data_IF_524870741530
#
_entry.id   IF_524870741530
#
_cell.length_a   1.000
_cell.length_b   1.000
_cell.length_c   1.000
_cell.angle_alpha   90.00
_cell.angle_beta   90.00
_cell.angle_gamma   90.00
#
_symmetry.space_group_name_H-M   'P 1'
#
loop_
_entity.id
_entity.type
_entity.pdbx_description
1 polymer ?
#
# COMPACT_ATOMS: atom_id res chain seq x y z
N UNK A 1 -21.24 -9.90 -10.52
CA UNK A 1 -19.81 -9.19 -9.90
C UNK A 1 -19.22 -7.78 -9.21
N UNK A 2 -19.45 -7.77 -8.99
CA UNK A 2 -19.25 -5.94 -7.95
C UNK A 2 -17.78 -6.15 -8.38
N UNK A 3 -17.38 -5.50 -9.39
CA UNK A 3 -16.11 -5.11 -9.73
C UNK A 3 -15.17 -4.31 -8.75
N UNK A 4 -14.51 -5.50 -8.02
CA UNK A 4 -13.73 -4.87 -6.97
C UNK A 4 -12.81 -5.04 -7.35
N UNK A 5 -11.92 -3.44 -7.43
CA UNK A 5 -10.80 -3.36 -8.10
C UNK A 5 -9.53 -4.02 -7.48
N UNK A 6 -9.16 -4.18 -8.44
CA UNK A 6 -7.81 -5.21 -8.10
C UNK A 6 -6.68 -4.07 -7.53
N UNK A 7 -5.64 -4.20 -6.80
CA UNK A 7 -4.24 -2.88 -6.86
C UNK A 7 -3.47 -4.11 -7.03
N UNK A 8 -2.76 -4.36 -8.43
CA UNK A 8 -1.57 -4.93 -8.72
C UNK A 8 -0.08 -4.01 -7.55
N UNK A 9 0.35 -5.07 -7.14
CA UNK A 9 2.07 -4.50 -6.83
C UNK A 9 2.85 -4.64 -7.86
N UNK A 10 3.51 -3.47 -8.03
CA UNK A 10 4.95 -2.88 -8.54
C UNK A 10 6.47 -3.62 -8.64
N UNK A 11 6.60 -4.23 -7.38
CA UNK A 11 7.46 -4.89 -7.13
C UNK A 11 7.20 -6.26 -6.64
N UNK A 12 8.15 -7.47 -6.73
CA UNK A 12 8.31 -8.27 -6.10
C UNK A 12 8.15 -8.18 -4.60
N UNK A 13 9.05 -7.51 -3.82
CA UNK A 13 9.02 -7.54 -2.22
C UNK A 13 7.41 -6.77 -1.94
N UNK A 14 6.83 -5.27 -2.82
CA UNK A 14 5.58 -5.45 -2.44
C UNK A 14 4.75 -6.39 -2.51
N UNK A 15 4.58 -7.30 -3.57
CA UNK A 15 3.73 -8.15 -3.77
C UNK A 15 3.75 -9.47 -2.66
N UNK A 16 5.26 -9.74 -1.93
CA UNK A 16 5.28 -10.91 -1.17
C UNK A 16 4.83 -10.08 0.06
N UNK A 17 5.02 -8.78 0.60
CA UNK A 17 4.56 -8.22 1.34
C UNK A 17 3.16 -8.16 1.90
N UNK A 18 2.08 -8.11 0.74
CA UNK A 18 0.99 -8.25 0.39
C UNK A 18 0.41 -9.50 0.48
N UNK A 19 1.20 -10.74 -0.29
CA UNK A 19 0.96 -11.25 0.06
C UNK A 19 1.11 -12.45 1.73
N UNK A 20 1.86 -11.89 2.29
CA UNK A 20 1.98 -11.81 4.18
C UNK A 20 1.08 -11.43 4.68
N UNK A 21 0.98 -10.44 4.30
CA UNK A 21 -0.72 -9.66 4.98
C UNK A 21 -1.96 -10.40 4.82
N UNK A 22 -2.03 -11.16 3.45
CA UNK A 22 -3.56 -12.02 4.02
C UNK A 22 -2.84 -13.84 4.75
N UNK A 23 -1.78 -13.77 5.07
CA UNK A 23 -1.42 -14.83 6.23
C UNK A 23 -1.75 -14.60 7.55
N UNK A 24 -1.24 -15.91 8.34
CA UNK A 24 -1.30 -15.67 9.66
C UNK A 24 0.41 -15.80 9.96
N UNK A 25 1.13 -15.27 8.94
CA UNK A 25 2.74 -15.74 9.09
C UNK A 25 3.21 -14.72 9.37
N UNK A 26 4.17 -14.57 10.00
CA UNK A 26 5.47 -13.08 10.06
C UNK A 26 6.09 -13.63 9.18
N UNK A 27 6.94 -12.51 8.16
CA UNK A 27 8.35 -12.17 7.43
C UNK A 27 9.40 -12.50 8.14
N UNK A 28 9.72 -13.51 8.08
CA UNK A 28 11.14 -13.71 8.82
C UNK A 28 12.37 -13.41 8.01
N UNK A 29 12.08 -12.12 7.32
CA UNK A 29 13.52 -11.02 6.68
C UNK A 29 14.55 -11.68 5.44
N UNK A 30 14.38 -12.96 5.00
CA UNK A 30 15.10 -13.72 3.84
C UNK A 30 14.21 -13.42 2.31
N UNK A 31 15.01 -12.84 1.37
CA UNK A 31 14.97 -12.60 0.31
C UNK A 31 14.30 -13.32 -0.56
N UNK A 32 12.94 -13.02 -1.37
CA UNK A 32 12.70 -14.06 -2.48
C UNK A 32 11.41 -14.70 -2.25
N UNK A 33 10.34 -14.86 -3.67
CA UNK A 33 9.02 -15.13 -3.31
C UNK A 33 8.08 -16.07 -2.36
N UNK A 34 9.59 -17.43 -2.56
CA UNK A 34 9.32 -18.86 -1.78
C UNK A 34 8.60 -18.65 -0.53
N UNK A 35 9.07 -17.90 0.15
CA UNK A 35 8.40 -17.61 1.73
C UNK A 35 6.56 -17.11 1.50
N UNK A 36 6.53 -15.99 0.94
CA UNK A 36 5.33 -15.77 0.76
C UNK A 36 4.33 -16.54 0.13
N UNK A 37 4.94 -17.33 -0.75
CA UNK A 37 4.05 -18.31 -1.85
C UNK A 37 4.07 -19.57 -0.37
N UNK A 38 4.50 -20.22 -0.31
CA UNK A 38 4.69 -21.19 1.12
C UNK A 38 3.63 -20.82 1.89
N UNK A 39 3.48 -19.36 3.02
CA UNK A 39 2.55 -18.77 4.12
C UNK A 39 1.60 -18.92 3.19
N UNK A 40 1.59 -18.57 2.13
CA UNK A 40 0.09 -18.07 1.54
C UNK A 40 -1.02 -19.54 1.27
N UNK A 41 -0.18 -20.53 0.56
CA UNK A 41 -0.57 -21.98 0.63
C UNK A 41 -1.19 -22.92 1.89
N UNK A 42 -0.13 -22.71 2.92
CA UNK A 42 -0.38 -23.01 4.37
C UNK A 42 -1.28 -22.42 5.12
N UNK A 43 -1.45 -20.90 4.83
CA UNK A 43 -2.55 -20.16 5.57
C UNK A 43 -3.89 -20.95 5.03
N UNK A 44 -3.96 -20.90 3.52
CA UNK A 44 -5.65 -20.61 2.87
C UNK A 44 -5.91 -22.08 3.03
N UNK A 45 -4.72 -23.29 3.16
CA UNK A 45 -4.92 -24.85 3.62
C UNK A 45 -4.56 -25.51 1.90
N UNK A 46 -3.97 -24.92 0.90
CA UNK A 46 -4.01 -25.45 -0.50
C UNK A 46 -3.44 -26.93 -0.36
N UNK A 47 -3.52 -28.08 -1.11
CA UNK A 47 -2.98 -29.06 -0.96
C UNK A 47 -1.93 -29.33 -1.90
N UNK A 48 -0.73 -28.09 -1.90
CA UNK A 48 0.18 -28.16 -2.39
C UNK A 48 1.58 -28.97 -2.46
N UNK A 49 2.90 -29.11 -2.76
CA UNK A 49 3.70 -29.20 -2.72
C UNK A 49 4.89 -28.04 -2.05
N UNK A 50 5.15 -27.67 -0.49
CA UNK A 50 5.75 -26.62 0.18
C UNK A 50 7.11 -26.57 -0.51
N UNK A 51 8.06 -28.19 -0.81
CA UNK A 51 9.25 -28.31 -1.29
C UNK A 51 9.91 -27.78 -2.10
N UNK A 52 8.72 -27.21 -3.34
CA UNK A 52 9.17 -27.41 -4.55
C UNK A 52 9.70 -26.00 -4.82
N UNK A 53 9.96 -26.03 -6.01
CA UNK A 53 10.82 -24.86 -7.16
C UNK A 53 9.77 -24.06 -7.16
N UNK A 54 10.24 -22.23 -7.01
CA UNK A 54 9.39 -21.32 -6.90
C UNK A 54 7.87 -21.48 -8.13
N UNK A 55 8.63 -21.76 -9.24
CA UNK A 55 7.96 -21.75 -10.76
C UNK A 55 6.38 -23.01 -10.41
N UNK A 56 6.95 -23.73 -9.75
CA UNK A 56 6.06 -25.27 -9.26
C UNK A 56 5.42 -25.41 -8.52
N UNK A 57 5.60 -24.54 -6.98
CA UNK A 57 5.41 -24.00 -6.49
C UNK A 57 3.63 -23.00 -7.13
N UNK A 58 4.20 -21.81 -7.08
CA UNK A 58 3.17 -21.09 -7.80
C UNK A 58 2.17 -21.31 -8.92
N UNK A 59 2.71 -22.53 -9.71
CA UNK A 59 1.70 -23.24 -10.52
C UNK A 59 0.13 -24.12 -9.86
N UNK A 60 0.92 -24.73 -8.85
CA UNK A 60 0.15 -25.56 -7.83
C UNK A 60 -0.98 -24.47 -6.87
N UNK A 61 -0.30 -23.26 -6.39
CA UNK A 61 -1.22 -22.55 -5.71
C UNK A 61 -2.29 -21.94 -6.95
N UNK A 62 -1.45 -21.61 -8.15
CA UNK A 62 -2.48 -21.04 -9.26
C UNK A 62 -3.70 -22.13 -9.68
N UNK A 63 -3.41 -23.24 -9.96
CA UNK A 63 -4.22 -24.75 -9.87
C UNK A 63 -5.58 -24.67 -9.01
N UNK A 64 -4.86 -25.24 -7.71
CA UNK A 64 -5.80 -24.69 -6.65
C UNK A 64 -6.88 -23.71 -6.38
N UNK A 65 -6.03 -21.85 -7.00
CA UNK A 65 -6.87 -21.01 -7.17
C UNK A 65 -7.75 -21.21 -8.24
N UNK A 66 -7.54 -21.88 -9.02
CA UNK A 66 -8.49 -21.93 -10.76
C UNK A 66 -8.00 -20.57 -11.44
N UNK A 67 -6.75 -20.49 -11.54
CA UNK A 67 -6.38 -19.39 -12.43
C UNK A 67 -5.26 -19.92 -13.36
N UNK A 68 -4.82 -19.42 -14.44
CA UNK A 68 -4.07 -19.84 -15.20
C UNK A 68 -2.55 -19.19 -15.12
N UNK A 69 -1.92 -20.06 -15.37
CA UNK A 69 -0.60 -19.84 -15.04
C UNK A 69 0.39 -19.95 -16.29
N UNK A 70 1.02 -19.02 -16.72
CA UNK A 70 1.54 -18.94 -17.61
C UNK A 70 3.17 -19.15 -18.01
N UNK A 71 3.51 -19.87 -18.78
CA UNK A 71 5.03 -19.69 -19.06
C UNK A 71 5.53 -18.26 -20.00
N UNK A 72 6.81 -18.03 -19.28
CA UNK A 72 7.15 -16.66 -19.75
C UNK A 72 6.78 -15.22 -19.94
N UNK A 73 5.70 -15.55 -18.85
CA UNK A 73 4.38 -14.26 -18.29
C UNK A 73 4.61 -14.65 -16.42
N UNK A 74 3.97 -15.28 -16.10
CA UNK A 74 4.05 -15.65 -14.58
C UNK A 74 5.27 -16.12 -14.19
N UNK A 75 5.71 -16.85 -14.61
CA UNK A 75 7.73 -17.14 -14.43
C UNK A 75 8.52 -17.43 -15.78
N UNK A 76 9.74 -17.45 -15.27
CA UNK A 76 10.65 -17.60 -16.58
C UNK A 76 12.29 -18.84 -15.47
N UNK A 77 12.12 -19.89 -16.05
CA UNK A 77 13.21 -21.03 -15.58
C UNK A 77 12.27 -21.37 -14.42
N UNK A 78 13.13 -21.07 -13.51
CA UNK A 78 12.22 -21.64 -12.02
C UNK A 78 11.87 -20.45 -11.16
N UNK A 79 12.11 -19.07 -12.08
CA UNK A 79 11.50 -18.15 -11.24
C UNK A 79 10.42 -17.34 -11.64
N UNK A 80 9.24 -17.16 -10.51
CA UNK A 80 8.13 -16.22 -10.46
C UNK A 80 8.76 -15.21 -11.20
N UNK A 81 7.63 -14.28 -11.75
CA UNK A 81 7.88 -12.80 -12.64
C UNK A 81 6.99 -12.14 -11.51
N UNK A 82 7.24 -10.42 -11.57
CA UNK A 82 6.03 -9.80 -11.12
C UNK A 82 4.51 -10.01 -11.30
N UNK A 83 4.55 -10.51 -12.74
CA UNK A 83 3.26 -10.98 -13.17
C UNK A 83 2.54 -12.27 -12.59
N UNK A 84 3.34 -13.17 -12.07
CA UNK A 84 2.59 -14.09 -11.68
C UNK A 84 2.36 -14.04 -10.04
N UNK A 85 3.46 -13.13 -10.02
CA UNK A 85 2.80 -12.86 -7.98
C UNK A 85 1.60 -12.06 -7.92
N UNK A 86 1.58 -10.99 -9.13
CA UNK A 86 0.16 -10.54 -8.84
C UNK A 86 -0.91 -11.73 -9.33
N UNK A 87 -0.62 -12.61 -10.08
CA UNK A 87 -1.58 -13.27 -10.56
C UNK A 87 -2.08 -14.14 -9.79
N UNK A 88 -1.30 -14.43 -8.60
CA UNK A 88 -1.57 -15.20 -7.58
C UNK A 88 -2.15 -14.54 -6.29
N UNK A 89 -1.86 -13.40 -5.96
CA UNK A 89 -2.32 -12.10 -5.02
C UNK A 89 -3.46 -12.07 -5.98
N UNK A 90 -3.87 -11.74 -6.20
CA UNK A 90 -5.24 -10.96 -7.14
C UNK A 90 -6.29 -12.73 -6.80
N UNK A 91 -5.85 -13.46 -7.16
CA UNK A 91 -6.31 -15.02 -6.37
C UNK A 91 -6.81 -15.55 -5.55
N UNK A 92 -5.95 -15.59 -4.63
CA UNK A 92 -6.09 -15.29 -3.23
C UNK A 92 -6.75 -14.03 -2.77
N UNK A 93 -6.95 -12.62 -2.80
CA UNK A 93 -7.46 -11.91 -2.38
C UNK A 93 -8.92 -12.17 -3.13
N UNK A 94 -9.50 -12.78 -3.99
CA UNK A 94 -10.74 -12.50 -4.54
C UNK A 94 -11.03 -13.81 -3.64
N UNK A 95 -10.54 -15.26 -3.67
CA UNK A 95 -10.63 -16.23 -3.17
C UNK A 95 -11.20 -16.08 -1.70
N UNK A 96 -10.06 -15.52 -0.87
CA UNK A 96 -10.49 -14.81 0.61
C UNK A 96 -11.66 -13.85 0.55
N UNK A 97 -11.70 -12.80 -0.45
CA UNK A 97 -13.24 -12.38 -0.57
C UNK A 97 -14.58 -12.82 -0.76
N UNK A 98 -14.58 -14.03 -1.64
CA UNK A 98 -15.42 -14.62 -1.67
C UNK A 98 -15.53 -15.81 -0.44
N UNK A 99 -14.92 -16.16 0.00
CA UNK A 99 -14.97 -16.68 1.41
C UNK A 99 -15.39 -16.24 2.69
N UNK A 100 -14.78 -15.04 2.83
CA UNK A 100 -15.44 -13.81 3.37
C UNK A 100 -17.45 -13.79 3.71
N UNK A 101 -17.48 -13.87 2.49
CA UNK A 101 -19.41 -13.64 1.76
C UNK A 101 -19.96 -15.14 2.21
N UNK A 102 -18.90 -16.26 2.52
CA UNK A 102 -19.57 -17.43 2.40
C UNK A 102 -20.35 -17.56 4.23
N UNK A 103 -21.38 -18.49 3.65
CA UNK A 103 -22.27 -18.46 5.02
C UNK A 103 -21.77 -19.72 5.84
N UNK A 104 -20.82 -20.34 5.00
CA UNK A 104 -20.26 -21.85 5.65
C UNK A 104 -18.83 -21.44 5.27
N UNK A 105 -17.72 -21.68 5.92
CA UNK A 105 -16.32 -21.96 5.52
C UNK A 105 -15.89 -23.65 6.20
N UNK A 106 -15.08 -24.21 5.03
CA UNK A 106 -14.29 -25.54 5.35
C UNK A 106 -13.59 -25.80 6.27
N UNK A 107 -13.44 -24.97 7.11
CA UNK A 107 -11.99 -25.01 8.20
C UNK A 107 -11.77 -23.78 9.42
N UNK A 108 -11.78 -24.58 10.05
CA UNK A 108 -11.48 -23.34 11.17
C UNK A 108 -10.23 -22.50 11.07
N UNK A 109 -9.21 -23.04 10.45
CA UNK A 109 -7.70 -21.75 9.32
C UNK A 109 -8.38 -21.50 8.77
N UNK A 110 -8.69 -21.69 7.54
CA UNK A 110 -9.84 -20.80 6.71
C UNK A 110 -10.50 -19.91 7.09
N UNK A 111 -11.62 -20.07 8.02
CA UNK A 111 -12.06 -19.03 8.82
C UNK A 111 -11.38 -17.92 9.58
N UNK A 112 -10.38 -18.18 10.43
CA UNK A 112 -9.70 -17.31 10.94
C UNK A 112 -9.10 -16.40 9.96
N UNK A 113 -8.74 -16.41 8.57
CA UNK A 113 -7.86 -16.08 7.75
C UNK A 113 -8.88 -15.01 6.80
N UNK A 114 -10.58 -15.41 6.52
CA UNK A 114 -11.71 -14.72 6.29
C UNK A 114 -11.40 -13.41 7.06
N UNK A 115 -10.83 -13.93 8.71
CA UNK A 115 -10.99 -11.88 9.51
C UNK A 115 -10.01 -11.63 8.66
N UNK A 116 -8.68 -11.82 8.43
CA UNK A 116 -7.80 -11.01 8.42
C UNK A 116 -7.89 -10.27 7.14
N UNK A 117 -8.71 -11.22 5.96
CA UNK A 117 -8.71 -10.67 4.70
C UNK A 117 -10.19 -9.52 4.40
N UNK A 118 -10.92 -9.45 5.80
CA UNK A 118 -11.64 -8.51 5.53
C UNK A 118 -10.80 -6.81 5.30
N UNK A 119 -11.17 -6.35 4.04
CA UNK A 119 -10.65 -4.90 3.75
C UNK A 119 -10.75 -4.00 4.43
N UNK A 120 -10.16 -3.47 5.32
CA UNK A 120 -10.55 -2.05 5.87
C UNK A 120 -11.20 -2.37 7.31
N UNK A 121 -11.10 -3.48 7.84
CA UNK A 121 -11.06 -3.59 8.80
C UNK A 121 -10.23 -3.91 10.04
N UNK A 122 -10.11 -3.73 11.10
CA UNK A 122 -9.52 -3.95 12.34
C UNK A 122 -9.74 -4.49 13.87
N UNK A 123 -9.59 -5.56 13.32
CA UNK A 123 -10.45 -6.22 14.98
C UNK A 123 -9.88 -5.57 16.20
N UNK A 124 -11.01 -5.88 16.65
CA UNK A 124 -10.92 -5.33 18.57
C UNK A 124 -9.89 -6.12 18.82
N UNK A 125 -9.16 -5.48 20.06
CA UNK A 125 -8.04 -6.22 20.72
C UNK A 125 -8.50 -6.40 22.27
N UNK A 126 -10.09 -6.01 22.83
CA UNK A 126 -10.66 -7.00 23.72
C UNK A 126 -12.31 -7.04 23.03
N UNK A 127 -12.84 -7.70 24.71
CA UNK A 127 -14.35 -7.81 24.00
C UNK A 127 -15.01 -6.04 24.61
N UNK A 128 -14.69 -5.63 24.89
CA UNK A 128 -15.12 -4.62 25.63
C UNK A 128 -14.81 -2.97 24.29
N UNK A 129 -13.89 -3.20 23.47
CA UNK A 129 -13.66 -2.74 22.76
C UNK A 129 -14.52 -3.06 21.18
N UNK A 130 -15.10 -4.16 21.34
CA UNK A 130 -15.86 -5.02 20.45
C UNK A 130 -17.35 -4.47 20.50
N UNK A 131 -17.48 -4.40 21.73
CA UNK A 131 -18.91 -3.85 21.93
C UNK A 131 -18.85 -2.69 21.66
N UNK A 132 -17.91 -1.51 22.12
CA UNK A 132 -18.11 -0.16 22.34
C UNK A 132 -18.30 0.14 20.68
N UNK A 133 -17.65 -0.70 20.06
CA UNK A 133 -17.77 -0.50 18.12
C UNK A 133 -19.01 -1.04 17.63
N UNK A 134 -19.39 -2.08 18.06
CA UNK A 134 -21.18 -2.26 18.05
C UNK A 134 -22.12 -1.27 18.36
N UNK A 135 -21.98 -1.11 18.90
CA UNK A 135 -22.57 0.36 19.72
C UNK A 135 -22.80 1.47 18.84
N UNK A 136 -21.49 1.99 18.91
CA UNK A 136 -21.58 2.77 17.89
C UNK A 136 -21.96 2.68 16.33
N UNK A 137 -21.61 1.66 15.95
CA UNK A 137 -22.68 1.19 14.64
C UNK A 137 -24.22 1.14 14.75
N UNK A 138 -24.43 0.53 16.14
CA UNK A 138 -26.04 0.91 16.44
C UNK A 138 -26.47 2.12 16.83
N UNK A 139 -25.57 2.99 17.10
CA UNK A 139 -25.73 4.27 17.31
C UNK A 139 -26.68 4.15 18.80
N UNK A 140 -26.23 3.35 19.45
CA UNK A 140 -26.54 3.55 20.93
C UNK A 140 -25.28 3.80 21.95
N UNK A 141 -25.99 4.10 23.00
CA UNK A 141 -24.83 4.61 24.49
C UNK A 141 -24.09 3.28 24.39
N UNK A 142 -22.59 3.22 24.68
CA UNK A 142 -22.00 2.06 25.01
C UNK A 142 -22.40 1.23 26.38
N UNK A 143 -22.51 -0.25 25.89
CA UNK A 143 -22.88 -0.74 27.36
C UNK A 143 -21.24 -1.37 27.68
N UNK A 144 -21.33 -1.61 28.95
CA UNK A 144 -20.31 -2.41 30.07
C UNK A 144 -20.88 -3.90 29.96
N UNK A 145 -19.55 -4.83 29.81
CA UNK A 145 -19.60 -6.24 29.61
C UNK A 145 -19.75 -6.74 31.18
N UNK A 146 -21.38 -7.68 31.14
CA UNK A 146 -22.01 -8.18 32.12
C UNK A 146 -20.71 -9.15 32.94
N UNK A 147 -21.75 -9.96 34.11
CA UNK A 147 -20.44 -10.46 34.88
C UNK A 147 -19.65 -11.70 34.48
N UNK A 148 -18.16 -11.92 34.83
CA UNK A 148 -17.76 -12.55 33.71
C UNK A 148 -17.28 -12.70 32.58
N UNK A 149 -17.37 -10.91 32.56
CA UNK A 149 -16.80 -10.30 31.08
C UNK A 149 -17.58 -10.48 29.42
N UNK A 150 -18.90 -10.85 30.18
CA UNK A 150 -19.97 -11.18 29.27
C UNK A 150 -20.73 -10.11 28.20
N UNK A 151 -20.70 -10.12 26.81
CA UNK A 151 -21.37 -9.48 26.61
C UNK A 151 -23.46 -9.67 26.39
N UNK A 152 -23.75 -8.21 26.80
CA UNK A 152 -25.13 -8.59 26.78
C UNK A 152 -25.92 -8.81 25.62
N UNK A 153 -27.03 -9.47 25.59
CA UNK A 153 -28.00 -9.75 24.28
C UNK A 153 -28.41 -8.72 23.87
N UNK A 154 -28.83 -7.36 24.77
CA UNK A 154 -29.20 -6.61 24.45
C UNK A 154 -28.35 -5.53 23.33
N UNK A 155 -27.09 -6.01 22.77
CA UNK A 155 -25.84 -5.37 22.31
C UNK A 155 -26.66 -5.74 20.90
N UNK A 156 -26.62 -6.60 20.86
CA UNK A 156 -27.35 -7.77 20.11
C UNK A 156 -28.57 -7.03 18.86
N UNK A 157 -29.33 -7.18 19.98
CA UNK A 157 -30.59 -6.49 19.62
C UNK A 157 -30.63 -5.07 19.00
N UNK A 158 -29.77 -4.63 19.89
CA UNK A 158 -29.82 -3.15 19.00
C UNK A 158 -28.91 -3.13 17.42
N UNK A 159 -27.91 -3.75 17.12
CA UNK A 159 -27.75 -3.56 16.12
C UNK A 159 -28.28 -4.05 15.28
N UNK A 160 -28.70 -5.93 15.40
CA UNK A 160 -30.69 -5.83 14.90
C UNK A 160 -31.72 -4.89 14.52
N UNK A 161 -31.65 -4.14 15.38
CA UNK A 161 -32.63 -2.88 15.48
C UNK A 161 -32.21 -2.47 14.23
N UNK A 162 -31.65 -1.95 14.27
CA UNK A 162 -30.60 -0.53 13.38
C UNK A 162 -30.97 -1.17 11.90
N UNK A 163 -30.10 -2.55 11.72
CA UNK A 163 -29.14 -3.33 10.45
C UNK A 163 -30.11 -4.21 9.33
N UNK A 164 -30.77 -4.90 10.71
CA UNK A 164 -31.64 -6.40 10.65
C UNK A 164 -32.22 -6.49 11.49
N UNK A 165 -33.92 -5.70 11.25
CA UNK A 165 -34.96 -5.14 12.20
C UNK A 165 -36.02 -6.77 12.43
N UNK A 166 -36.07 -7.41 11.00
CA UNK A 166 -36.74 -8.51 11.10
C UNK A 166 -36.00 -9.70 11.58
N UNK A 167 -35.06 -9.64 11.88
CA UNK A 167 -34.76 -10.77 13.09
C UNK A 167 -34.77 -10.96 14.15
N UNK A 168 -35.62 -10.00 14.93
CA UNK A 168 -36.01 -9.57 15.96
C UNK A 168 -37.77 -10.38 16.09
N UNK A 169 -38.16 -10.53 14.79
CA UNK A 169 -39.41 -11.52 14.65
C UNK A 169 -39.70 -12.71 15.53
N UNK A 170 -38.43 -13.47 15.69
CA UNK A 170 -38.35 -14.77 16.01
C UNK A 170 -37.55 -14.57 17.43
N UNK A 171 -38.11 -15.30 18.56
CA UNK A 171 -37.23 -15.58 19.78
C UNK A 171 -36.40 -16.15 19.50
N UNK A 172 -34.97 -15.80 19.47
CA UNK A 172 -34.03 -16.20 18.97
C UNK A 172 -32.55 -16.40 20.82
N UNK A 173 -32.40 -17.19 20.84
CA UNK A 173 -31.38 -17.67 21.89
C UNK A 173 -29.85 -16.39 21.18
N UNK A 174 -28.68 -16.10 21.75
CA UNK A 174 -27.83 -15.18 22.27
C UNK A 174 -27.02 -15.33 20.80
N UNK A 175 -26.81 -17.27 21.08
CA UNK A 175 -26.16 -17.51 20.02
C UNK A 175 -27.07 -17.57 18.59
N UNK A 176 -27.86 -17.89 18.50
CA UNK A 176 -28.52 -17.86 17.48
C UNK A 176 -29.08 -16.64 16.65
N UNK A 177 -29.01 -15.70 17.79
CA UNK A 177 -29.07 -14.15 17.09
C UNK A 177 -28.09 -13.58 16.47
N UNK A 178 -26.72 -13.89 17.12
CA UNK A 178 -25.46 -13.58 16.71
C UNK A 178 -24.93 -14.10 15.05
N UNK A 179 -25.28 -15.56 15.40
CA UNK A 179 -25.42 -16.29 13.66
C UNK A 179 -25.95 -16.07 12.90
N UNK A 180 -27.38 -15.86 13.22
CA UNK A 180 -27.89 -14.80 11.99
C UNK A 180 -27.82 -13.18 11.63
N UNK A 181 -27.28 -12.39 12.73
CA UNK A 181 -26.75 -11.40 12.50
C UNK A 181 -25.43 -11.57 11.44
N UNK A 182 -24.33 -12.69 11.75
CA UNK A 182 -23.92 -12.37 10.74
C UNK A 182 -24.03 -13.72 9.14
N UNK A 183 -25.05 -14.27 9.37
CA UNK A 183 -25.52 -14.65 7.66
C UNK A 183 -26.34 -13.47 7.22
N UNK A 184 -26.74 -12.33 8.09
CA UNK A 184 -27.33 -10.93 7.86
C UNK A 184 -26.22 -10.33 6.78
N UNK A 185 -25.05 -10.04 7.49
CA UNK A 185 -23.88 -9.42 7.05
C UNK A 185 -23.15 -9.67 6.79
N UNK A 186 -23.13 -11.22 5.56
CA UNK A 186 -22.90 -11.62 4.69
C UNK A 186 -21.26 -12.47 5.19
N UNK A 187 -21.02 -12.84 6.50
CA UNK A 187 -19.91 -13.42 7.29
C UNK A 187 -20.31 -14.47 7.61
N UNK A 188 -19.02 -15.67 7.88
CA UNK A 188 -19.15 -16.74 8.47
C UNK A 188 -19.27 -16.65 9.96
N UNK A 189 -20.37 -17.39 10.68
CA UNK A 189 -20.32 -18.00 12.03
C UNK A 189 -19.23 -19.30 12.29
N UNK A 190 -18.71 -19.38 13.14
CA UNK A 190 -17.62 -20.49 13.50
C UNK A 190 -18.06 -21.05 15.11
N UNK A 191 -17.72 -22.29 14.50
CA UNK A 191 -17.92 -23.21 15.85
C UNK A 191 -17.28 -22.39 17.28
N UNK A 192 -16.32 -21.95 17.12
CA UNK A 192 -15.69 -21.55 18.26
C UNK A 192 -15.82 -19.72 18.51
N UNK A 193 -16.62 -19.53 17.67
CA UNK A 193 -17.40 -17.85 17.79
C UNK A 193 -17.97 -17.91 19.24
N UNK A 194 -18.77 -19.46 19.73
CA UNK A 194 -19.82 -19.08 20.54
C UNK A 194 -18.64 -19.73 21.81
N UNK A 195 -18.99 -19.74 22.52
CA UNK A 195 -18.06 -20.07 24.87
C UNK A 195 -19.53 -21.18 24.96
N UNK A 196 -19.09 -22.21 25.66
CA UNK A 196 -19.89 -22.58 26.74
C UNK A 196 -20.64 -21.85 28.14
N UNK A 197 -21.90 -21.79 28.01
CA UNK A 197 -22.69 -21.23 28.97
C UNK A 197 -23.18 -19.73 28.20
N UNK A 198 -23.46 -19.41 26.91
CA UNK A 198 -24.13 -18.64 26.44
C UNK A 198 -23.13 -16.87 26.19
N UNK A 199 -21.91 -17.25 26.00
CA UNK A 199 -20.90 -16.10 26.05
C UNK A 199 -20.58 -16.43 24.27
N UNK A 200 -20.48 -15.09 23.77
CA UNK A 200 -19.96 -14.79 22.40
C UNK A 200 -17.85 -14.76 22.55
N UNK A 201 -17.41 -15.68 22.27
CA UNK A 201 -15.82 -15.15 21.86
C UNK A 201 -15.38 -13.75 21.44
N UNK A 202 -14.26 -13.53 21.72
CA UNK A 202 -13.88 -11.99 21.25
C UNK A 202 -13.47 -12.21 19.53
N UNK A 203 -13.24 -13.85 19.31
CA UNK A 203 -13.63 -14.24 17.59
C UNK A 203 -15.17 -13.52 17.19
N UNK A 204 -15.52 -14.70 17.71
CA UNK A 204 -16.98 -13.98 17.54
C UNK A 204 -18.02 -12.83 17.50
N UNK A 205 -17.37 -12.11 18.65
CA UNK A 205 -17.70 -10.77 18.19
C UNK A 205 -17.02 -9.97 17.25
N UNK A 206 -15.72 -10.11 16.88
CA UNK A 206 -15.19 -9.44 15.88
C UNK A 206 -15.76 -9.80 14.49
N UNK A 207 -16.23 -11.56 14.27
CA UNK A 207 -17.16 -11.68 13.16
C UNK A 207 -18.21 -10.51 13.01
N UNK A 208 -18.69 -10.29 13.85
CA UNK A 208 -20.26 -10.03 13.91
C UNK A 208 -19.96 -8.37 13.50
N UNK A 209 -18.50 -7.75 14.40
CA UNK A 209 -18.37 -6.51 13.96
C UNK A 209 -17.44 -6.44 12.27
N UNK A 210 -17.34 -7.16 12.03
CA UNK A 210 -16.34 -7.21 10.54
C UNK A 210 -17.58 -7.26 9.59
N UNK A 211 -18.62 -7.85 9.58
CA UNK A 211 -20.19 -8.03 9.18
C UNK A 211 -20.53 -6.89 8.81
N UNK A 212 -21.01 -6.15 10.08
CA UNK A 212 -21.61 -4.83 10.25
C UNK A 212 -21.09 -3.72 9.58
N UNK A 213 -19.58 -3.92 10.34
CA UNK A 213 -18.83 -2.02 9.49
C UNK A 213 -19.19 -2.57 8.09
N UNK A 214 -18.76 -4.02 7.63
CA UNK A 214 -18.70 -3.94 6.03
C UNK A 214 -20.12 -3.34 5.32
N UNK A 215 -21.19 -3.82 6.37
CA UNK A 215 -23.06 -3.16 6.14
C UNK A 215 -23.26 -1.94 6.20
N UNK A 216 -22.41 -1.26 7.54
CA UNK A 216 -22.96 -0.17 7.48
C UNK A 216 -21.37 0.97 6.76
N UNK A 217 -20.98 0.40 5.74
CA UNK A 217 -19.74 1.04 5.01
C UNK A 217 -18.79 1.90 5.85
N UNK A 218 -18.59 1.50 7.19
CA UNK A 218 -17.36 1.73 8.18
C UNK A 218 -15.99 1.13 7.63
N UNK A 219 -15.36 1.80 7.60
CA UNK A 219 -13.61 0.79 7.77
C UNK A 219 -13.08 1.25 9.60
N UNK A 220 -12.86 0.58 10.42
CA UNK A 220 -12.37 0.56 11.55
C UNK A 220 -10.70 1.09 11.27
N UNK A 221 -10.16 0.38 10.30
CA UNK A 221 -8.70 0.14 9.71
C UNK A 221 -8.36 1.66 9.22
N UNK A 222 -9.53 2.39 9.32
CA UNK A 222 -9.41 4.10 8.60
C UNK A 222 -8.88 4.24 9.61
N UNK A 223 -8.16 5.05 9.62
CA UNK A 223 -7.57 6.99 10.23
C UNK A 223 -8.71 7.79 10.26
N UNK A 224 -9.14 8.58 11.09
CA UNK A 224 -10.32 9.69 11.19
C UNK A 224 -9.71 10.22 10.79
N UNK A 225 -9.06 11.03 10.56
CA UNK A 225 -8.19 11.99 9.46
C UNK A 225 -7.17 11.93 8.79
N UNK A 226 -7.08 12.80 7.54
CA UNK A 226 -5.59 12.83 7.07
C UNK A 226 -4.61 12.66 8.02
N UNK A 227 -4.27 13.66 8.84
CA UNK A 227 -3.54 13.98 9.90
C UNK A 227 -3.06 12.90 10.39
N UNK A 228 -3.69 11.95 11.10
CA UNK A 228 -3.80 10.87 12.26
C UNK A 228 -3.03 9.24 11.06
N UNK A 229 -3.49 9.50 9.89
CA UNK A 229 -2.90 8.39 8.75
C UNK A 229 -1.62 9.52 8.76
N UNK A 230 -1.30 10.50 7.94
CA UNK A 230 -0.28 10.82 7.59
C UNK A 230 1.14 10.79 8.43
N UNK A 231 0.70 11.33 9.80
CA UNK A 231 1.73 11.36 10.96
C UNK A 231 1.87 9.36 11.42
N UNK A 232 0.81 8.39 11.15
CA UNK A 232 1.78 7.22 11.19
C UNK A 232 2.32 6.73 9.82
N UNK A 233 1.99 7.19 8.81
CA UNK A 233 3.21 6.46 7.52
C UNK A 233 4.22 7.60 7.73
N UNK A 234 4.39 8.95 8.35
CA UNK A 234 5.83 9.58 8.77
C UNK A 234 6.34 9.12 9.65
N UNK A 235 5.91 8.22 10.95
CA UNK A 235 6.49 7.63 11.51
C UNK A 235 6.92 6.24 10.92
N UNK A 236 6.17 5.71 10.16
CA UNK A 236 6.86 4.56 9.79
C UNK A 236 7.95 4.53 8.68
N UNK A 237 7.90 5.53 8.05
CA UNK A 237 9.11 5.50 7.21
C UNK A 237 10.24 6.35 7.66
N UNK A 238 9.67 7.05 8.79
CA UNK A 238 11.15 7.67 9.53
C UNK A 238 11.94 6.96 10.18
N UNK A 239 11.46 5.48 11.08
CA UNK A 239 12.08 4.52 11.35
C UNK A 239 12.73 3.89 10.06
N UNK A 240 12.09 3.12 9.00
CA UNK A 240 12.19 2.31 7.77
C UNK A 240 13.11 2.69 7.08
N UNK A 241 13.70 4.01 6.78
CA UNK A 241 14.06 4.76 5.60
C UNK A 241 15.66 4.87 6.47
N UNK A 242 16.58 4.42 5.27
CA UNK A 242 17.85 5.13 5.70
C UNK A 242 18.61 6.36 5.65
N UNK A 243 19.44 6.98 6.27
CA UNK A 243 19.84 8.15 6.61
C UNK A 243 20.87 8.55 5.73
N UNK A 244 21.19 7.63 4.74
CA UNK A 244 22.40 7.80 3.92
C UNK A 244 21.85 6.73 2.76
N UNK A 245 21.74 7.10 2.03
CA UNK A 245 21.73 6.10 0.15
C UNK A 245 22.84 6.57 -0.85
N UNK A 246 23.71 5.53 -0.67
CA UNK A 246 24.35 5.00 -1.74
C UNK A 246 23.89 4.90 -3.08
N UNK A 247 24.30 5.62 -3.97
CA UNK A 247 23.45 5.32 -5.42
C UNK A 247 23.58 4.53 -6.42
N UNK A 248 25.12 3.70 -5.87
CA UNK A 248 25.49 2.23 -6.24
C UNK A 248 24.85 0.97 -5.52
N UNK A 249 25.25 1.35 -4.32
CA UNK A 249 23.84 0.33 -3.52
C UNK A 249 22.25 0.40 -3.86
N UNK A 250 21.44 1.42 -4.00
CA UNK A 250 20.34 1.27 -4.71
C UNK A 250 19.66 1.20 -5.57
N UNK A 251 20.61 1.07 -6.67
CA UNK A 251 20.54 0.68 -8.05
C UNK A 251 20.33 -0.80 -7.82
N UNK A 252 21.80 -1.43 -7.24
CA UNK A 252 21.87 -2.80 -7.27
C UNK A 252 20.61 -3.26 -6.67
N UNK A 253 20.39 -2.88 -5.33
CA UNK A 253 19.43 -3.06 -4.51
C UNK A 253 17.75 -3.01 -5.43
N UNK A 254 17.40 -2.07 -6.38
CA UNK A 254 16.58 -2.24 -6.98
C UNK A 254 16.32 -3.12 -7.99
N UNK A 255 17.39 -3.06 -8.59
CA UNK A 255 17.96 -4.42 -9.63
C UNK A 255 17.04 -5.75 -9.01
N UNK A 256 17.75 -6.14 -7.99
CA UNK A 256 17.77 -7.11 -7.60
C UNK A 256 16.18 -7.82 -6.56
N UNK A 257 15.37 -6.69 -6.61
CA UNK A 257 14.08 -6.26 -5.80
C UNK A 257 12.97 -6.61 -7.55
N UNK A 258 13.54 -6.38 -8.50
CA UNK A 258 13.40 -6.84 -9.63
C UNK A 258 12.24 -4.92 -10.26
N UNK A 259 12.86 -4.16 -10.32
CA UNK A 259 11.97 -2.95 -10.40
C UNK A 259 12.73 -2.60 -12.05
N UNK A 260 11.51 -2.23 -13.05
CA UNK A 260 11.93 -1.70 -14.26
C UNK A 260 12.59 -0.28 -14.02
N UNK A 261 12.77 0.65 -13.21
CA UNK A 261 13.31 1.58 -13.22
C UNK A 261 14.76 1.73 -13.04
N UNK A 262 15.20 1.14 -12.28
CA UNK A 262 16.72 1.04 -11.70
C UNK A 262 17.48 1.71 -13.16
N UNK A 263 17.25 1.96 -13.65
CA UNK A 263 18.41 2.40 -14.53
C UNK A 263 18.50 3.70 -15.17
N UNK A 264 17.16 4.72 -14.44
CA UNK A 264 16.70 5.61 -14.77
C UNK A 264 18.02 6.75 -14.19
N UNK A 265 18.26 7.36 -14.14
CA UNK A 265 18.80 9.05 -13.60
C UNK A 265 18.52 9.66 -12.29
N UNK A 266 17.36 9.47 -12.72
CA UNK A 266 16.17 9.42 -10.92
C UNK A 266 16.10 8.33 -10.25
N UNK A 267 17.09 7.90 -9.69
CA UNK A 267 17.08 6.76 -8.97
C UNK A 267 16.91 6.98 -7.45
N UNK A 268 17.12 8.23 -7.22
CA UNK A 268 16.60 8.36 -6.12
C UNK A 268 15.04 8.84 -5.58
N UNK A 269 14.56 9.23 -6.40
CA UNK A 269 13.00 8.80 -6.95
C UNK A 269 12.23 7.42 -6.60
N UNK A 270 12.57 6.83 -7.73
CA UNK A 270 12.46 5.56 -8.00
C UNK A 270 12.77 4.76 -6.44
N UNK A 271 13.63 4.74 -6.20
CA UNK A 271 14.38 4.04 -4.54
C UNK A 271 13.30 4.38 -3.63
N UNK A 272 12.67 5.89 -3.30
CA UNK A 272 11.85 5.73 -2.64
C UNK A 272 10.65 5.34 -2.78
N UNK A 273 10.41 5.70 -3.75
CA UNK A 273 9.15 4.93 -4.52
C UNK A 273 8.87 3.50 -3.75
N UNK A 274 10.09 2.43 -4.33
CA UNK A 274 9.87 0.93 -3.72
C UNK A 274 9.86 0.86 -2.71
N UNK A 275 10.87 2.08 -1.28
CA UNK A 275 10.79 1.72 -0.15
C UNK A 275 9.74 2.41 1.00
N UNK A 276 8.98 3.41 -0.49
CA UNK A 276 7.60 3.66 0.35
C UNK A 276 6.46 2.37 0.37
N UNK A 277 6.33 1.42 -0.75
CA UNK A 277 6.03 0.62 -0.62
C UNK A 277 6.28 -0.88 -0.08
N UNK A 278 7.52 -0.53 0.23
CA UNK A 278 8.45 -1.84 0.96
C UNK A 278 7.70 -1.45 2.64
N UNK A 279 7.57 -1.20 3.00
CA UNK A 279 8.59 -0.42 4.28
C UNK A 279 6.65 -0.37 4.59
N UNK A 280 6.02 0.46 3.82
CA UNK A 280 4.17 0.42 4.12
C UNK A 280 3.14 -0.59 3.85
N UNK A 281 3.60 -1.82 3.41
CA UNK A 281 2.83 -2.71 2.67
C UNK A 281 3.74 -3.75 3.99
N UNK A 282 4.71 -3.62 4.32
CA UNK A 282 4.70 -4.82 5.45
C UNK A 282 3.87 -4.21 6.87
N UNK A 283 4.29 -2.84 7.05
CA UNK A 283 3.33 -2.19 8.39
C UNK A 283 1.89 -1.89 8.45
N UNK A 284 1.30 -1.36 7.13
CA UNK A 284 0.13 -1.27 6.94
C UNK A 284 0.08 -2.02 5.43
N UNK A 285 -0.45 -3.21 5.42
CA UNK A 285 -0.77 -3.47 3.79
C UNK A 285 -1.70 -2.46 2.90
N UNK A 286 -1.32 -2.56 1.40
CA UNK A 286 -2.32 -1.95 0.66
C UNK A 286 -3.91 -2.71 0.93
N UNK A 287 -5.00 -2.74 1.13
CA UNK A 287 -5.90 -3.70 0.65
C UNK A 287 -5.68 -4.34 -0.60
N UNK A 288 -5.66 -5.62 -0.96
CA UNK A 288 -4.95 -6.00 -2.60
C UNK A 288 -7.02 -5.97 -3.25
N UNK A 289 -7.93 -5.81 -2.40
CA UNK A 289 -9.54 -5.62 -2.75
C UNK A 289 -9.89 -5.44 -1.97
N UNK A 290 -10.69 -4.56 -2.17
CA UNK A 290 -11.65 -3.18 -1.45
C UNK A 290 -10.72 -1.95 -1.24
N UNK A 291 -11.10 -1.41 -0.43
CA UNK A 291 -10.42 0.10 -0.85
C UNK A 291 -9.98 1.33 -1.80
N UNK A 292 -9.46 2.27 -1.54
CA UNK A 292 -9.18 3.48 -2.48
C UNK A 292 -8.98 2.49 -3.98
N UNK A 293 -9.26 3.63 -5.07
CA UNK A 293 -8.31 3.33 -6.31
C UNK A 293 -6.82 3.82 -6.48
N UNK A 294 -5.82 3.10 -6.88
CA UNK A 294 -4.47 3.24 -7.00
C UNK A 294 -4.47 3.70 -9.11
N UNK A 295 -5.18 3.45 -9.49
CA UNK A 295 -5.11 3.93 -11.16
C UNK A 295 -5.65 4.89 -11.51
N UNK A 296 -5.53 5.70 -12.42
CA UNK A 296 -6.20 6.83 -12.93
C UNK A 296 -5.17 6.77 -14.79
N UNK A 297 -6.44 5.95 -15.64
CA UNK A 297 -5.33 6.12 -16.58
C UNK A 297 -4.11 5.50 -16.91
N UNK A 298 -2.91 5.63 -17.07
CA UNK A 298 -1.75 5.29 -17.28
C UNK A 298 -1.06 5.61 -15.63
N UNK A 299 -1.46 6.27 -14.78
CA UNK A 299 -0.65 6.68 -13.95
C UNK A 299 -1.42 5.52 -12.40
N UNK A 300 -0.76 5.24 -12.27
CA UNK A 300 -0.48 4.14 -10.20
C UNK A 300 0.27 5.03 -9.48
N UNK A 301 -0.98 5.21 -8.37
CA UNK A 301 0.06 5.87 -7.16
C UNK A 301 0.53 4.85 -6.66
N UNK A 302 1.57 5.05 -5.63
CA UNK A 302 2.79 4.79 -5.17
C UNK A 302 2.17 3.55 -3.85
N UNK A 303 1.31 4.22 -2.83
CA UNK A 303 0.70 3.55 -1.68
C UNK A 303 -0.80 3.80 -1.48
N UNK A 304 -1.53 2.42 -1.06
CA UNK A 304 -3.06 3.09 -0.31
C UNK A 304 -3.66 2.40 0.91
N UNK A 305 -3.89 3.21 1.32
CA UNK A 305 -4.53 2.89 3.22
C UNK A 305 -5.81 2.06 2.48
N UNK A 306 -6.32 1.47 3.50
CA UNK A 306 -8.11 1.10 3.59
C UNK A 306 -8.86 2.49 2.95
N UNK A 307 -8.29 3.84 3.17
CA UNK A 307 -9.19 5.09 2.97
C UNK A 307 -8.73 5.88 2.21
N UNK A 308 -7.16 5.94 2.11
CA UNK A 308 -6.65 7.05 1.38
C UNK A 308 -5.29 6.71 0.52
N UNK A 309 -5.34 7.23 -0.77
CA UNK A 309 -4.13 7.07 -1.64
C UNK A 309 -2.93 8.30 -1.26
N UNK A 310 -1.54 8.06 -1.75
CA UNK A 310 -0.16 7.94 -0.94
C UNK A 310 0.53 8.01 -2.67
N UNK A 311 1.01 8.99 -2.89
CA UNK A 311 1.74 8.99 -4.20
C UNK A 311 3.59 9.38 -3.60
N UNK A 312 4.23 8.91 -3.78
CA UNK A 312 5.88 9.02 -2.97
C UNK A 312 6.68 9.92 -4.03
N UNK A 313 7.46 11.12 -3.88
CA UNK A 313 7.75 11.94 -4.38
C UNK A 313 9.66 12.41 -3.45
N UNK A 314 10.09 12.44 -4.43
CA UNK A 314 11.82 12.71 -3.90
C UNK A 314 11.87 13.71 -4.60
N UNK A 315 12.26 15.17 -3.77
CA UNK A 315 12.29 16.31 -3.75
C UNK A 315 14.24 16.62 -3.39
N UNK A 316 14.85 17.61 -4.27
CA UNK A 316 15.86 17.61 -4.29
C UNK A 316 16.12 19.31 -3.75
N UNK A 317 16.23 19.22 -2.20
CA UNK A 317 15.98 20.71 -1.61
C UNK A 317 17.60 21.17 -1.52
N UNK A 318 18.59 20.44 -1.61
CA UNK A 318 19.76 21.08 -1.57
C UNK A 318 20.50 20.09 -2.15
N UNK A 319 22.10 20.51 -3.06
CA UNK A 319 22.92 19.77 -3.27
C UNK A 319 24.14 20.51 -3.11
N UNK A 320 25.17 19.51 -3.06
CA UNK A 320 26.58 19.42 -2.97
C UNK A 320 27.73 18.45 -3.89
N UNK A 321 29.11 19.27 -3.90
CA UNK A 321 29.59 18.16 -4.95
C UNK A 321 30.29 17.24 -3.65
N UNK A 322 30.20 15.37 -4.17
CA UNK A 322 30.43 14.28 -4.12
C UNK A 322 31.43 13.72 -5.10
N UNK A 323 32.84 13.38 -4.17
CA UNK A 323 33.35 13.82 -3.22
C UNK A 323 33.58 14.86 -2.41
N UNK A 324 32.94 14.79 -1.18
CA UNK A 324 32.70 16.92 -0.73
C UNK A 324 34.05 17.34 -1.39
N UNK A 325 34.04 18.82 -1.55
CA UNK A 325 35.17 20.07 -2.20
C UNK A 325 35.14 20.46 -0.76
N UNK A 326 34.63 20.47 -0.01
CA UNK A 326 34.52 21.28 1.40
C UNK A 326 33.54 22.82 1.46
N UNK A 327 32.93 22.87 0.06
CA UNK A 327 31.95 23.75 -0.08
C UNK A 327 30.90 23.64 1.03
N UNK A 328 30.02 24.28 1.22
CA UNK A 328 28.49 23.94 1.96
C UNK A 328 27.28 23.62 1.29
N UNK A 329 26.79 23.05 1.45
CA UNK A 329 25.64 22.77 0.37
C UNK A 329 24.82 23.79 0.15
N UNK A 330 24.07 23.91 -0.99
CA UNK A 330 23.31 24.87 -2.42
C UNK A 330 22.41 24.79 -2.21
N UNK A 331 21.00 25.42 -1.97
CA UNK A 331 19.95 25.39 -1.90
C UNK A 331 19.67 25.07 -3.12
N UNK A 332 18.39 24.03 -3.92
CA UNK A 332 17.68 23.81 -4.61
C UNK A 332 16.49 24.43 -4.66
N UNK A 333 16.06 25.25 -5.67
CA UNK A 333 14.81 26.24 -5.62
C UNK A 333 13.72 25.28 -6.91
N UNK A 334 14.26 23.96 -7.11
CA UNK A 334 13.77 23.21 -8.25
C UNK A 334 12.23 23.11 -7.50
N UNK A 335 11.59 23.29 -8.54
CA UNK A 335 10.36 22.07 -8.21
C UNK A 335 10.12 20.46 -8.21
N UNK A 336 9.66 20.00 -7.96
CA UNK A 336 9.23 18.13 -8.11
C UNK A 336 7.74 18.13 -9.10
N UNK A 337 9.08 17.50 -10.07
CA UNK A 337 7.48 16.56 -10.99
C UNK A 337 6.69 15.93 -9.68
N UNK A 338 5.47 15.90 -10.06
CA UNK A 338 4.17 15.52 -9.53
C UNK A 338 3.83 14.13 -10.71
N UNK A 339 2.69 14.10 -10.47
CA UNK A 339 1.58 12.97 -11.94
C UNK A 339 1.14 13.43 -12.81
N UNK A 340 0.42 12.83 -13.86
CA UNK A 340 0.20 13.11 -15.09
C UNK A 340 -1.58 14.19 -14.22
N UNK A 341 -1.25 15.91 -14.88
CA UNK A 341 -2.22 16.38 -13.92
C UNK A 341 -3.71 16.04 -14.48
N UNK A 342 -4.27 14.82 -15.62
CA UNK A 342 -5.03 14.82 -15.32
C UNK A 342 -5.72 13.40 -14.41
N UNK A 343 -4.75 12.42 -14.14
CA UNK A 343 -4.52 11.52 -13.02
C UNK A 343 -5.41 11.95 -11.70
N UNK A 344 -3.97 13.05 -11.48
CA UNK A 344 -4.22 13.65 -10.39
C UNK A 344 -5.34 14.39 -9.78
N UNK A 345 -6.29 14.84 -11.01
CA UNK A 345 -7.92 15.46 -11.00
C UNK A 345 -8.59 14.54 -10.85
N UNK A 346 -8.50 13.37 -11.37
CA UNK A 346 -9.66 12.39 -11.12
C UNK A 346 -9.64 11.65 -10.21
N UNK A 347 -8.47 11.49 -9.28
CA UNK A 347 -8.35 11.10 -8.03
C UNK A 347 -8.54 12.01 -7.20
N UNK A 348 -8.38 12.80 -7.34
CA UNK A 348 -8.52 14.36 -6.06
C UNK A 348 -10.35 14.39 -5.92
N UNK A 349 -10.75 14.17 -7.55
CA UNK A 349 -12.49 14.64 -7.31
C UNK A 349 -12.79 12.86 -6.61
N UNK A 350 -12.21 11.89 -7.14
CA UNK A 350 -12.76 10.58 -6.57
C UNK A 350 -13.08 10.60 -5.19
N UNK A 351 -11.78 10.59 -4.41
CA UNK A 351 -11.06 10.21 -3.51
C UNK A 351 -10.37 10.96 -2.67
N UNK A 352 -10.00 12.05 -2.87
CA UNK A 352 -8.92 13.12 -2.68
C UNK A 352 -7.16 12.17 -2.74
N UNK A 353 -6.49 12.89 -2.46
CA UNK A 353 -4.90 12.30 -2.86
C UNK A 353 -3.66 12.83 -1.79
N UNK A 354 -2.90 11.99 -1.51
CA UNK A 354 -1.77 12.51 -0.65
C UNK A 354 -0.24 12.27 -1.14
N UNK A 355 0.41 13.07 -1.24
CA UNK A 355 1.82 12.93 -1.63
C UNK A 355 2.79 13.05 0.21
N UNK A 356 3.54 11.82 -0.01
CA UNK A 356 4.43 11.56 0.68
C UNK A 356 5.73 12.37 0.07
N UNK A 357 6.37 13.05 0.51
CA UNK A 357 7.30 13.71 0.12
C UNK A 357 8.80 14.03 0.89
N UNK A 358 9.71 13.03 0.12
CA UNK A 358 11.15 13.63 0.65
C UNK A 358 12.28 14.36 0.42
N UNK A 359 12.16 15.21 1.44
CA UNK A 359 13.35 16.65 0.59
C UNK A 359 14.74 16.00 0.94
N UNK A 360 15.53 15.85 0.17
CA UNK A 360 17.15 15.67 0.54
C UNK A 360 17.94 16.36 -0.27
N UNK A 361 19.40 16.10 0.73
CA UNK A 361 20.68 16.47 0.11
C UNK A 361 21.53 15.28 -0.95
N UNK A 362 21.45 15.84 -1.92
CA UNK A 362 21.93 15.36 -3.06
C UNK A 362 23.40 15.73 -3.30
N UNK A 363 24.42 14.35 -3.04
CA UNK A 363 25.65 14.70 -3.96
C UNK A 363 25.77 14.30 -5.18
N UNK A 364 26.14 15.50 -6.02
CA UNK A 364 26.55 15.01 -7.26
C UNK A 364 27.48 14.71 -7.96
N UNK A 365 27.55 13.91 -8.39
CA UNK A 365 28.98 13.28 -9.14
C UNK A 365 29.95 13.72 -9.61
N UNK A 366 31.03 14.79 -9.06
CA UNK A 366 31.94 15.67 -9.81
C UNK A 366 32.92 15.35 -10.75
N UNK A 367 33.60 13.51 -10.30
CA UNK A 367 34.44 12.84 -11.33
C UNK A 367 33.47 12.03 -11.94
N UNK A 368 32.71 11.79 -12.41
CA UNK A 368 31.99 10.88 -13.21
C UNK A 368 32.12 9.56 -13.38
N UNK A 369 32.80 9.12 -11.79
CA UNK A 369 32.46 8.08 -11.70
C UNK A 369 31.31 6.96 -11.48
N UNK A 370 30.57 7.90 -11.12
CA UNK A 370 29.07 7.32 -10.66
C UNK A 370 28.34 7.35 -12.48
N UNK A 371 28.69 8.33 -12.69
CA UNK A 371 27.89 8.36 -14.17
C UNK A 371 28.77 6.77 -15.01
N UNK A 372 30.03 6.98 -15.10
CA UNK A 372 30.38 5.81 -15.87
C UNK A 372 30.01 4.05 -15.19
N UNK A 373 30.01 4.07 -14.40
CA UNK A 373 29.95 2.84 -13.25
C UNK A 373 28.18 2.69 -13.75
N UNK A 374 27.30 3.39 -13.73
CA UNK A 374 25.64 3.58 -13.70
C UNK A 374 25.45 2.80 -15.38
N UNK A 375 26.18 3.54 -16.15
CA UNK A 375 26.01 3.46 -17.82
C UNK A 375 26.57 2.03 -17.86
N UNK A 376 27.42 1.94 -17.67
CA UNK A 376 28.43 0.26 -18.03
C UNK A 376 27.66 -0.83 -17.26
N UNK A 377 27.43 -0.39 -16.00
CA UNK A 377 26.04 -1.68 -15.77
C UNK A 377 25.04 -1.25 -15.75
N UNK A 378 24.29 -0.83 -16.34
CA UNK A 378 22.96 -0.67 -17.10
C UNK A 378 23.42 -1.18 -18.89
N UNK A 379 24.33 -1.70 -19.31
CA UNK A 379 24.21 -1.81 -20.77
C UNK A 379 24.80 -3.33 -20.68
N UNK A 380 25.46 -3.80 -19.40
CA UNK A 380 25.73 -4.76 -18.97
C UNK A 380 24.50 -5.98 -18.69
N UNK A 381 22.74 -5.73 -19.24
CA UNK A 381 21.87 -6.20 -19.29
C UNK A 381 21.52 -6.13 -20.76
N UNK A 382 22.14 -5.92 -21.66
CA UNK A 382 21.72 -5.64 -23.38
C UNK A 382 21.02 -5.01 -23.73
N UNK A 383 20.45 -4.12 -22.90
CA UNK A 383 19.56 -2.79 -23.21
C UNK A 383 20.91 -1.56 -23.61
N UNK A 384 20.44 -0.92 -24.21
CA UNK A 384 21.18 0.69 -24.44
C UNK A 384 20.94 1.07 -23.31
N UNK A 385 20.90 2.15 -22.55
CA UNK A 385 20.34 3.37 -21.75
C UNK A 385 20.08 4.28 -22.81
N UNK A 386 18.93 4.98 -22.28
CA UNK A 386 18.29 5.95 -23.29
C UNK A 386 19.54 7.08 -23.90
N UNK A 387 19.78 6.96 -25.00
CA UNK A 387 20.62 7.92 -25.53
C UNK A 387 20.51 9.45 -25.33
N UNK A 388 19.82 10.36 -24.12
CA UNK A 388 19.61 11.53 -23.95
C UNK A 388 20.59 12.16 -23.96
N UNK A 389 21.13 12.69 -25.65
CA UNK A 389 22.02 14.11 -25.87
C UNK A 389 21.33 14.87 -25.32
N UNK A 390 22.03 15.61 -24.43
CA UNK A 390 21.29 17.36 -23.66
C UNK A 390 21.79 18.42 -24.98
N UNK A 391 20.91 18.96 -25.17
CA UNK A 391 20.98 20.21 -25.85
C UNK A 391 21.70 21.08 -25.75
N UNK A 392 22.18 21.02 -24.86
CA UNK A 392 23.75 21.80 -24.33
C UNK A 392 25.05 21.44 -24.74
N UNK A 393 25.29 20.00 -24.79
CA UNK A 393 26.39 18.85 -25.11
C UNK A 393 27.12 18.42 -23.76
N UNK A 394 26.64 19.19 -22.51
CA UNK A 394 26.93 18.85 -21.16
C UNK A 394 25.63 18.34 -20.20
N UNK A 395 26.05 17.18 -19.99
CA UNK A 395 25.21 16.30 -19.55
C UNK A 395 25.26 17.15 -17.47
N UNK A 396 23.77 17.01 -17.68
CA UNK A 396 24.04 17.33 -15.93
C UNK A 396 24.84 16.52 -14.74
N UNK A 397 25.44 16.56 -13.95
CA UNK A 397 25.61 15.93 -13.26
C UNK A 397 24.90 15.11 -12.38
N UNK A 398 25.21 13.61 -12.42
CA UNK A 398 24.35 12.71 -11.67
C UNK A 398 24.38 12.59 -9.94
N UNK A 399 23.10 12.07 -9.15
CA UNK A 399 23.53 12.00 -7.81
C UNK A 399 24.02 10.64 -7.67
N UNK A 400 25.31 10.80 -6.92
CA UNK A 400 25.88 9.74 -6.65
C UNK A 400 25.63 9.53 -5.32
N UNK A 401 25.16 10.24 -4.40
CA UNK A 401 24.49 10.08 -2.97
C UNK A 401 23.11 10.87 -2.55
N UNK A 402 22.61 10.00 -1.47
CA UNK A 402 21.20 11.14 -1.33
C UNK A 402 21.14 11.05 0.03
N UNK A 403 20.92 11.97 1.17
CA UNK A 403 20.80 12.35 2.36
C UNK A 403 19.33 13.09 2.38
N UNK A 404 18.38 11.96 3.23
CA UNK A 404 16.92 12.48 3.58
C UNK A 404 17.11 14.08 4.75
N UNK A 405 16.44 15.01 4.64
CA UNK A 405 16.80 16.38 5.49
C UNK A 405 15.14 16.28 5.81
N UNK A 406 13.69 16.40 5.41
CA UNK A 406 12.74 16.09 6.06
C UNK A 406 11.96 14.77 4.80
N UNK A 407 10.84 15.10 6.03
CA UNK A 407 9.64 13.80 5.23
C UNK A 407 8.33 14.77 5.57
N UNK A 408 7.66 14.73 4.54
CA UNK A 408 6.27 15.44 4.97
C UNK A 408 4.91 14.11 4.21
N UNK A 409 4.05 14.60 5.08
CA UNK A 409 2.83 14.26 4.57
C UNK A 409 1.68 15.33 3.88
N UNK A 410 1.37 15.67 2.95
CA UNK A 410 0.68 16.78 2.35
C UNK A 410 -0.70 15.48 1.55
N UNK A 411 -1.63 16.42 2.06
CA UNK A 411 -3.01 16.15 1.63
C UNK A 411 -3.81 17.10 0.99
N UNK A 412 -4.57 16.67 0.06
CA UNK A 412 -5.35 17.52 -0.84
C UNK A 412 -7.00 16.80 -0.68
N UNK A 413 -7.18 17.24 0.21
CA UNK A 413 -9.14 16.58 0.23
C UNK A 413 -9.56 16.58 -1.38
N UNK A 414 -10.12 17.68 -1.95
CA UNK A 414 -10.85 17.79 -3.19
C UNK A 414 -9.85 18.57 -4.30
N UNK A 415 -11.31 18.89 -4.85
CA UNK A 415 -10.62 20.00 -6.21
C UNK A 415 -10.33 21.33 -5.45
N UNK A 416 -11.42 21.79 -5.05
CA UNK A 416 -11.32 23.04 -4.08
C UNK A 416 -9.55 23.19 -3.48
N UNK A 417 -9.52 22.24 -2.76
CA UNK A 417 -8.16 22.27 -2.17
C UNK A 417 -7.01 22.26 -2.73
N UNK A 418 -6.76 21.71 -4.49
CA UNK A 418 -6.52 21.46 -5.46
C UNK A 418 -6.11 23.18 -6.03
N UNK A 419 -7.24 23.36 -6.49
CA UNK A 419 -7.31 24.67 -7.03
C UNK A 419 -6.84 25.65 -6.09
N UNK A 420 -7.21 25.58 -4.63
CA UNK A 420 -6.61 26.51 -3.61
C UNK A 420 -5.09 26.59 -3.97
N UNK A 421 -4.11 25.31 -4.12
CA UNK A 421 -2.62 24.71 -4.02
C UNK A 421 -2.17 25.73 -5.27
N UNK A 422 -3.02 25.40 -6.38
CA UNK A 422 -2.85 26.03 -7.63
C UNK A 422 -2.66 27.68 -7.84
N UNK A 423 -4.01 28.42 -6.31
CA UNK A 423 -3.21 29.97 -6.61
C UNK A 423 -2.72 30.27 -5.56
N UNK A 424 -2.05 28.99 -4.90
CA UNK A 424 -1.14 29.54 -4.08
C UNK A 424 0.22 28.90 -4.52
N UNK A 425 0.25 28.82 -5.27
CA UNK A 425 1.66 28.59 -6.47
C UNK A 425 2.13 27.61 -5.69
N UNK A 426 1.96 26.85 -5.07
CA UNK A 426 2.71 25.07 -4.42
C UNK A 426 2.56 24.32 -5.41
N UNK A 427 1.65 24.15 -6.30
CA UNK A 427 1.05 23.25 -7.24
C UNK A 427 1.14 23.97 -8.48
N UNK A 428 1.85 23.76 -9.54
CA UNK A 428 2.00 24.40 -11.23
C UNK A 428 1.50 23.09 -12.34
N UNK A 429 0.37 23.43 -13.38
CA UNK A 429 0.75 22.15 -14.14
C UNK A 429 1.64 22.88 -15.37
N UNK A 430 1.84 22.03 -15.72
CA UNK A 430 2.88 22.23 -16.88
C UNK A 430 2.86 21.29 -18.01
N UNK A 431 3.09 21.87 -18.79
CA UNK A 431 3.25 20.78 -20.17
C UNK A 431 4.52 19.68 -20.16
N UNK A 432 4.47 18.32 -20.32
CA UNK A 432 5.75 17.67 -20.40
C UNK A 432 6.97 17.93 -21.37
N UNK A 433 7.98 18.17 -21.68
CA UNK A 433 8.98 18.10 -22.54
C UNK A 433 8.70 16.92 -23.76
N UNK A 434 8.32 17.33 -24.97
CA UNK A 434 8.45 16.46 -25.92
C UNK A 434 9.55 16.13 -26.40
N UNK A 435 10.10 14.47 -25.76
CA UNK A 435 10.86 14.10 -26.47
C UNK A 435 11.38 13.27 -27.57
N UNK A 436 10.07 13.03 -28.20
CA UNK A 436 9.66 12.07 -29.51
C UNK A 436 10.36 12.84 -30.88
N UNK A 437 10.45 12.04 -31.60
CA UNK A 437 11.06 12.54 -32.71
C UNK A 437 10.07 11.55 -33.97
N UNK A 438 9.44 12.23 -34.91
CA UNK A 438 9.15 12.31 -36.05
C UNK A 438 7.57 11.88 -35.85
N UNK A 439 6.67 10.86 -37.26
CA UNK A 439 5.39 11.17 -37.24
C UNK A 439 4.18 10.45 -35.97
N UNK A 440 4.84 9.55 -35.30
CA UNK A 440 4.81 8.80 -34.47
C UNK A 440 3.88 9.60 -32.84
N UNK A 441 3.99 10.58 -32.98
CA UNK A 441 4.24 11.95 -32.14
C UNK A 441 2.60 11.88 -31.35
N UNK A 442 2.86 11.27 -30.25
CA UNK A 442 1.00 11.46 -29.44
C UNK A 442 1.66 12.58 -28.39
N UNK A 443 0.66 13.30 -28.41
CA UNK A 443 0.62 14.80 -27.64
C UNK A 443 0.67 13.93 -25.86
N UNK A 444 1.85 14.11 -25.24
CA UNK A 444 1.94 13.85 -23.90
C UNK A 444 1.11 14.54 -23.17
N UNK A 445 0.11 13.99 -21.74
CA UNK A 445 -0.35 15.21 -20.87
C UNK A 445 0.23 16.15 -20.09
N UNK A 446 -0.10 16.83 -19.88
CA UNK A 446 0.11 17.85 -18.63
C UNK A 446 0.88 17.19 -17.17
N UNK A 447 1.82 17.42 -16.77
CA UNK A 447 2.14 16.85 -15.00
C UNK A 447 1.60 18.51 -14.42
N UNK A 448 1.53 17.91 -12.95
CA UNK A 448 2.30 18.96 -11.93
C UNK A 448 3.73 19.07 -11.59
N UNK A 449 4.10 20.03 -11.45
CA UNK A 449 4.92 20.45 -10.61
C UNK A 449 4.13 21.07 -8.75
N UNK A 450 5.87 20.27 -7.98
CA UNK A 450 4.96 20.80 -6.70
C UNK A 450 6.52 21.54 -5.95
N UNK A 451 6.31 22.45 -5.28
CA UNK A 451 7.27 23.62 -4.33
C UNK A 451 6.49 23.01 -3.09
N UNK A 452 7.20 22.25 -1.96
CA UNK A 452 7.43 21.58 -1.28
C UNK A 452 7.18 22.75 -0.23
N UNK A 453 8.31 23.59 -0.31
CA UNK A 453 8.29 25.07 0.78
C UNK A 453 6.84 25.92 0.59
N UNK A 454 5.99 25.61 -0.36
CA UNK A 454 4.90 26.14 -0.40
C UNK A 454 3.75 25.71 0.10
N UNK A 455 3.66 24.37 0.28
CA UNK A 455 2.55 23.50 0.64
C UNK A 455 1.92 23.27 2.03
N UNK A 456 2.63 24.38 2.71
CA UNK A 456 2.27 24.44 4.28
C UNK A 456 0.80 23.95 4.58
N UNK A 457 -0.25 25.25 4.09
CA UNK A 457 -1.38 25.07 4.37
C UNK A 457 -2.17 23.22 4.50
N UNK A 458 -1.29 22.70 3.45
CA UNK A 458 -1.78 20.99 3.02
C UNK A 458 -1.30 20.05 3.67
N UNK A 459 -0.01 20.72 4.80
CA UNK A 459 0.83 19.74 5.55
C UNK A 459 -0.03 19.35 6.18
N UNK A 460 0.00 17.80 6.59
CA UNK A 460 -0.19 16.58 7.51
C UNK A 460 0.31 16.48 8.67
N UNK A 461 1.61 15.84 8.30
CA UNK A 461 2.41 15.55 8.86
C UNK A 461 3.93 15.86 8.65
N UNK A 462 5.17 15.94 9.42
CA UNK A 462 6.27 16.07 8.64
C UNK A 462 7.41 15.23 9.88
N UNK A 463 8.62 15.23 9.34
CA UNK A 463 9.32 14.42 10.23
C UNK A 463 10.83 15.04 9.47
N UNK A 464 11.66 15.81 10.32
CA UNK A 464 12.94 16.77 10.05
C UNK A 464 13.99 15.51 10.87
N UNK A 465 15.10 15.16 9.88
CA UNK A 465 16.43 14.25 10.18
C UNK A 465 17.37 15.51 10.36
N UNK A 466 17.84 15.42 11.82
CA UNK A 466 19.17 16.31 12.24
C UNK A 466 19.98 16.53 11.64
N UNK A 467 20.89 17.26 11.56
CA UNK A 467 22.27 17.36 11.23
C UNK A 467 22.81 16.64 9.76
N UNK A 468 22.31 16.26 8.80
CA UNK A 468 22.57 15.74 7.30
C UNK A 468 23.74 16.54 6.72
N UNK A 469 24.95 16.65 6.84
CA UNK A 469 26.19 17.11 6.03
C UNK A 469 26.66 15.73 5.41
N UNK A 470 27.11 15.98 3.96
CA UNK A 470 28.14 15.03 3.59
C UNK A 470 29.48 15.96 4.31
N UNK A 471 30.06 14.56 5.26
CA UNK A 471 31.00 14.68 5.89
C UNK A 471 32.50 14.34 4.45
#
# INVERSE_FOLDING_TARGET
MTDTTFNPATSIPEASARMFALTTSQDSGTRGPKRSLVALAQSIGLDVDLSAVNATLGGQIAAALSVDWVAEHDYIGLQVTLAGMNTLLRAASYSLAALSRSSNVGSKTTAQQVMKAFPGFRPAESKQQAVDRICDIAGVPHDLLGPGGKEHTWTLKDLARRHAPHLLDQRRTKHDLAAALCNEFGVPWLDSAGSTGASITLEGLNLILAGAERHAHVSSAAWATAADEGTALVDALQRGLPDHWDGRACVEWMRESGSTQWRQMEWAGFYFEEKVREILNELRPTPPVGGPKVRFGNTIFDYASPTRVWDAKAHTAMTATHPSDGQPPKRSNGAMWLNDSRAVKECVAEQGLGFLVVDGLAGLDASGGFREWHKAYGESDGRPLSGYVASTGTSRPRKAVWKPLMLRAIWIEDLPALDAGIAAGWIVQKEQPDWGSGDARRRRNDKFQGKPSLAAPWHVASHVWPNQTFK
#
